data_IF_802095974085
#
_entry.id   IF_802095974085
#
_cell.length_a   1.000
_cell.length_b   1.000
_cell.length_c   1.000
_cell.angle_alpha   90.00
_cell.angle_beta   90.00
_cell.angle_gamma   90.00
#
_symmetry.space_group_name_H-M   'P 1'
#
loop_
_entity.id
_entity.type
_entity.pdbx_description
1 polymer ?
#
# COMPACT_ATOMS: atom_id res chain seq x y z
N UNK A 1 6.97 9.95 -10.63
CA UNK A 1 6.70 8.73 -9.68
C UNK A 1 5.94 9.21 -9.07
N UNK A 2 5.88 10.69 -8.04
CA UNK A 2 4.38 11.06 -6.94
C UNK A 2 2.95 11.06 -7.71
N UNK A 3 2.84 11.28 -8.68
CA UNK A 3 1.99 11.59 -9.12
C UNK A 3 1.50 10.02 -9.54
N UNK A 4 2.15 9.17 -10.11
CA UNK A 4 1.49 8.08 -10.32
C UNK A 4 1.04 7.37 -9.29
N UNK A 5 1.96 7.12 -8.17
CA UNK A 5 1.38 6.93 -6.54
C UNK A 5 -0.10 7.95 -6.21
N UNK A 6 0.10 8.82 -6.33
CA UNK A 6 -1.23 9.68 -5.71
C UNK A 6 -2.24 8.96 -6.62
N UNK A 7 -2.46 8.94 -8.10
CA UNK A 7 -3.38 8.56 -9.02
C UNK A 7 -3.78 7.25 -8.22
N UNK A 8 -2.92 6.69 -8.30
CA UNK A 8 -3.40 4.89 -8.12
C UNK A 8 -4.09 5.00 -6.42
N UNK A 9 -3.72 5.91 -5.31
CA UNK A 9 -4.11 6.20 -4.25
C UNK A 9 -5.37 6.49 -4.15
N UNK A 10 -6.02 7.46 -4.96
CA UNK A 10 -7.38 8.30 -5.04
C UNK A 10 -8.10 6.91 -6.13
N UNK A 11 -7.94 6.24 -6.54
CA UNK A 11 -8.57 5.50 -7.55
C UNK A 11 -8.79 4.63 -6.17
N UNK A 12 -8.12 3.99 -5.65
CA UNK A 12 -8.41 2.85 -4.48
C UNK A 12 -9.43 3.42 -3.56
N UNK A 13 -8.88 5.11 -3.00
CA UNK A 13 -9.79 5.38 -1.92
C UNK A 13 -11.61 5.37 -2.61
N UNK A 14 -11.05 5.83 -4.05
CA UNK A 14 -12.40 6.09 -4.93
C UNK A 14 -13.66 4.93 -4.70
N UNK A 15 -12.83 3.94 -4.96
CA UNK A 15 -13.64 2.63 -5.40
C UNK A 15 -13.64 1.98 -3.68
N UNK A 16 -13.05 2.06 -2.27
CA UNK A 16 -13.49 1.69 -1.58
C UNK A 16 -14.46 2.72 -0.96
N UNK A 17 -14.90 3.53 -1.18
CA UNK A 17 -15.66 4.36 -0.77
C UNK A 17 -16.70 4.01 -1.51
N UNK A 18 -16.98 3.71 -2.62
CA UNK A 18 -18.59 2.83 -3.51
C UNK A 18 -18.36 1.54 -2.50
N UNK A 19 -17.52 0.82 -1.46
CA UNK A 19 -17.44 -0.37 -1.09
C UNK A 19 -17.92 -0.44 0.15
N UNK A 20 -17.91 0.95 0.69
CA UNK A 20 -17.89 0.82 2.25
C UNK A 20 -19.85 1.35 2.85
N UNK A 21 -20.13 1.42 1.58
CA UNK A 21 -21.81 2.48 2.07
C UNK A 21 -22.60 1.65 2.43
N UNK A 22 -22.89 1.27 3.73
CA UNK A 22 -23.85 2.55 4.14
C UNK A 22 -22.92 2.44 5.22
N UNK A 23 -22.05 1.95 5.57
CA UNK A 23 -21.31 1.48 6.99
C UNK A 23 -20.50 3.28 7.14
N UNK A 24 -20.09 3.85 6.04
CA UNK A 24 -18.41 5.00 5.53
C UNK A 24 -17.44 4.21 7.00
N UNK A 25 -17.57 3.24 7.16
CA UNK A 25 -16.48 2.62 8.19
C UNK A 25 -15.35 1.82 7.24
N UNK A 26 -14.45 2.45 7.37
CA UNK A 26 -13.36 2.04 6.20
C UNK A 26 -12.27 0.87 6.63
N UNK A 27 -12.53 -0.15 6.65
CA UNK A 27 -11.55 -1.42 6.76
C UNK A 27 -10.37 -1.71 5.85
N UNK A 28 -9.57 -2.44 6.39
CA UNK A 28 -8.73 -3.26 5.45
C UNK A 28 -9.51 -4.02 4.23
N UNK A 29 -10.58 -4.89 4.68
CA UNK A 29 -11.42 -5.39 3.86
C UNK A 29 -11.71 -4.62 2.27
N UNK A 30 -12.51 -3.47 2.59
CA UNK A 30 -12.79 -2.67 1.47
C UNK A 30 -11.07 -2.04 0.68
N UNK A 31 -9.97 -2.16 0.87
CA UNK A 31 -9.32 -2.09 0.29
C UNK A 31 -8.81 -3.45 -0.45
N UNK A 32 -8.92 -4.58 0.71
CA UNK A 32 -8.12 -5.78 -0.72
C UNK A 32 -8.66 -5.43 -1.85
N UNK A 33 -10.23 -5.43 -1.78
CA UNK A 33 -11.46 -5.63 -2.80
C UNK A 33 -11.04 -4.51 -3.66
N UNK A 34 -10.95 -3.37 -3.42
CA UNK A 34 -10.43 -2.03 -4.53
C UNK A 34 -9.25 -2.43 -5.22
N UNK A 35 -8.03 -2.96 -4.58
CA UNK A 35 -7.29 -3.81 -4.71
C UNK A 35 -7.36 -4.52 -5.79
N UNK A 36 -8.02 -5.24 -5.55
CA UNK A 36 -8.26 -6.46 -6.53
C UNK A 36 -9.01 -5.72 -7.83
N UNK A 37 -9.59 -4.85 -7.22
CA UNK A 37 -10.70 -4.51 -8.87
C UNK A 37 -9.63 -3.65 -9.21
N UNK A 38 -9.05 -2.75 -9.14
CA UNK A 38 -7.83 -1.78 -9.82
C UNK A 38 -6.69 -2.59 -10.43
N UNK A 39 -6.45 -3.56 -9.90
CA UNK A 39 -5.00 -4.32 -10.62
C UNK A 39 -5.39 -5.10 -11.13
N UNK A 40 -4.39 -5.58 -12.36
CA UNK A 40 -4.82 -7.11 -13.07
C UNK A 40 -4.07 -7.22 -12.66
N UNK A 41 -5.10 -9.34 -12.85
CA UNK A 41 -4.12 -10.02 -12.87
C UNK A 41 -2.89 -10.37 -11.76
N UNK A 42 -1.73 -11.05 -12.04
CA UNK A 42 -0.57 -11.18 -10.89
C UNK A 42 -0.48 -9.93 -9.96
N UNK A 43 -0.62 -9.09 -10.66
CA UNK A 43 -0.12 -7.60 -9.80
C UNK A 43 -1.16 -7.61 -8.65
N UNK A 44 -2.44 -7.67 -8.77
CA UNK A 44 -3.27 -8.18 -7.48
C UNK A 44 -3.33 -8.44 -6.72
N UNK A 45 -2.93 -9.89 -7.14
CA UNK A 45 -2.42 -11.06 -6.81
C UNK A 45 -1.33 -10.98 -5.30
N UNK A 46 -0.42 -10.69 -5.88
CA UNK A 46 0.99 -10.15 -5.08
C UNK A 46 1.09 -8.82 -4.48
N UNK A 47 0.39 -7.87 -4.60
CA UNK A 47 -0.33 -6.72 -3.79
C UNK A 47 -1.13 -6.90 -2.66
N UNK A 48 -1.68 -8.01 -3.06
CA UNK A 48 -2.80 -8.40 -1.87
C UNK A 48 -2.37 -9.14 -0.72
N UNK A 49 -1.31 -10.34 -1.27
CA UNK A 49 -0.71 -10.97 -0.43
C UNK A 49 0.77 -10.44 0.37
N UNK A 50 0.95 -9.10 -0.04
CA UNK A 50 2.18 -8.70 0.61
C UNK A 50 1.13 -7.53 1.60
N UNK A 51 0.16 -6.94 1.23
CA UNK A 51 -0.80 -6.19 2.56
C UNK A 51 -1.32 -7.35 3.38
N UNK A 52 -1.72 -8.45 3.09
CA UNK A 52 -1.82 -9.59 4.32
C UNK A 52 -0.56 -9.72 4.88
N UNK A 53 0.25 -10.06 4.48
CA UNK A 53 1.80 -10.36 5.40
C UNK A 53 1.88 -9.28 6.12
N UNK A 54 1.96 -7.92 6.07
CA UNK A 54 2.14 -7.11 6.45
C UNK A 54 1.31 -6.33 7.43
N UNK A 55 0.07 -6.91 7.46
CA UNK A 55 -0.91 -6.87 8.24
C UNK A 55 -0.60 -7.93 9.43
N UNK A 56 -0.63 -9.03 8.75
CA UNK A 56 -0.21 -10.38 9.87
C UNK A 56 0.63 -9.76 10.57
N UNK A 57 2.10 -9.35 10.37
CA UNK A 57 3.09 -8.92 10.79
C UNK A 57 2.59 -8.28 12.19
N UNK A 58 2.22 -7.01 11.47
CA UNK A 58 1.35 -6.12 12.79
C UNK A 58 0.95 -6.45 13.59
N UNK A 59 -0.06 -7.35 13.37
CA UNK A 59 -1.31 -7.84 14.43
C UNK A 59 -0.29 -8.88 15.08
N UNK A 60 0.70 -9.71 14.43
CA UNK A 60 1.46 -10.60 15.73
C UNK A 60 2.03 -10.19 16.89
N UNK A 61 2.56 -9.07 17.56
CA UNK A 61 2.17 -8.18 18.52
C UNK A 61 3.89 -8.68 19.47
N UNK A 62 4.48 -9.05 18.48
CA UNK A 62 6.44 -9.34 19.24
C UNK A 62 6.78 -7.99 19.19
N UNK A 63 6.50 -7.28 19.01
CA UNK A 63 7.52 -6.18 18.60
C UNK A 63 7.20 -5.12 20.46
N UNK A 64 8.71 -4.39 20.28
CA UNK A 64 8.72 -3.41 21.89
C UNK A 64 7.51 -2.21 21.52
N UNK A 65 7.43 -1.71 22.96
CA UNK A 65 6.34 -0.40 22.51
C UNK A 65 6.60 0.50 21.88
N UNK A 66 7.70 0.75 21.83
CA UNK A 66 8.48 2.14 21.31
C UNK A 66 8.97 1.75 19.60
N UNK A 67 8.34 1.18 18.94
CA UNK A 67 8.86 0.98 17.52
C UNK A 67 7.18 1.79 16.86
N UNK A 68 7.55 2.28 15.50
CA UNK A 68 6.29 2.54 14.93
C UNK A 68 5.90 1.72 14.50
N UNK A 69 4.43 2.27 13.98
CA UNK A 69 3.52 1.48 13.11
C UNK A 69 4.24 0.75 11.77
N UNK A 70 5.28 1.84 11.06
CA UNK A 70 5.52 1.42 9.66
C UNK A 70 6.75 -0.05 9.92
N UNK A 71 7.32 -0.14 11.29
CA UNK A 71 8.73 -0.85 11.58
C UNK A 71 8.27 -1.87 12.19
N UNK A 72 6.84 -1.75 12.66
CA UNK A 72 5.97 -3.16 13.14
C UNK A 72 5.20 -4.17 12.05
N UNK A 73 4.69 -3.16 11.14
CA UNK A 73 4.51 -3.71 10.13
C UNK A 73 5.50 -4.13 8.50
N UNK A 74 6.33 -3.81 9.18
CA UNK A 74 7.50 -4.41 7.98
C UNK A 74 7.75 -4.10 6.89
N UNK A 75 7.29 -2.49 6.73
CA UNK A 75 7.05 -1.69 5.83
C UNK A 75 8.35 -0.28 5.63
N UNK A 76 8.48 -0.12 4.34
CA UNK A 76 9.84 0.80 4.10
C UNK A 76 8.55 2.21 3.72
N UNK A 77 7.46 2.22 3.09
CA UNK A 77 6.49 3.06 3.14
C UNK A 77 6.41 3.49 4.20
N UNK A 78 6.05 4.68 4.35
CA UNK A 78 5.52 5.51 5.38
C UNK A 78 3.90 5.53 6.21
N UNK A 79 3.37 4.35 7.17
CA UNK A 79 2.24 3.76 7.05
C UNK A 79 1.33 5.22 7.96
N UNK A 80 2.40 5.99 8.62
CA UNK A 80 2.16 6.92 9.52
C UNK A 80 0.76 8.58 8.42
N UNK A 81 1.69 8.58 7.33
CA UNK A 81 1.78 9.41 6.24
C UNK A 81 0.32 8.77 5.79
N UNK A 82 0.45 7.50 5.67
CA UNK A 82 -1.10 7.17 4.51
C UNK A 82 -2.18 7.01 5.53
N UNK A 83 -1.93 7.17 6.75
CA UNK A 83 -2.84 7.15 7.63
C UNK A 83 -3.69 8.34 7.89
N UNK A 84 -2.64 9.68 7.58
CA UNK A 84 -2.62 11.07 7.59
C UNK A 84 -3.95 11.50 6.15
N UNK A 85 -3.25 10.57 5.24
CA UNK A 85 -4.26 11.01 3.92
C UNK A 85 -5.57 10.18 3.93
N UNK A 86 -5.52 8.85 4.62
CA UNK A 86 -6.63 8.43 4.52
C UNK A 86 -7.70 9.25 5.31
N UNK A 87 -7.12 10.28 6.59
CA UNK A 87 -7.94 10.80 7.36
C UNK A 87 -8.67 12.04 6.36
N UNK A 88 -7.15 12.96 5.97
CA UNK A 88 -7.92 13.74 4.82
C UNK A 88 -9.10 13.39 3.84
N UNK A 89 -8.81 12.41 3.27
CA UNK A 89 -10.36 11.83 2.01
C UNK A 89 -11.46 11.26 3.00
N UNK A 90 -11.34 10.77 3.72
CA UNK A 90 -12.42 10.14 4.46
C UNK A 90 -13.03 10.71 5.36
N UNK A 91 -14.60 10.27 5.34
CA UNK A 91 -15.57 11.33 6.76
C UNK A 91 -15.76 10.47 7.70
N UNK A 92 -15.26 8.89 7.72
CA UNK A 92 -16.27 7.98 8.42
C UNK A 92 -15.01 6.91 9.04
N UNK A 93 -15.15 6.29 9.66
CA UNK A 93 -14.33 5.66 10.67
C UNK A 93 -13.18 4.64 9.69
N UNK A 94 -12.35 4.61 10.10
CA UNK A 94 -11.27 3.93 9.63
C UNK A 94 -10.40 3.24 10.74
N UNK A 95 -10.33 1.86 10.13
CA UNK A 95 -9.56 0.90 10.90
C UNK A 95 -8.50 0.53 10.91
N UNK A 96 -7.35 0.16 11.98
CA UNK A 96 -5.79 0.38 12.21
C UNK A 96 -5.27 -0.55 11.29
N UNK A 97 -6.02 -1.29 10.38
CA UNK A 97 -5.34 -1.97 8.99
C UNK A 97 -5.16 -1.42 7.85
N UNK A 98 -6.10 -0.25 7.31
CA UNK A 98 -6.11 0.30 6.51
C UNK A 98 -4.95 0.81 6.24
N UNK A 99 -4.27 1.52 6.47
CA UNK A 99 -3.18 2.53 6.54
C UNK A 99 -1.62 1.56 6.41
N UNK A 100 -2.03 0.39 6.71
CA UNK A 100 -1.21 -0.71 6.79
C UNK A 100 -0.84 -1.06 5.21
N UNK A 101 -2.68 -1.72 4.85
CA UNK A 101 -2.57 -2.24 3.55
C UNK A 101 -2.49 -1.40 2.57
N UNK A 102 -2.85 0.11 2.90
CA UNK A 102 -2.48 1.02 1.50
C UNK A 102 -0.83 1.61 1.22
N UNK A 103 0.02 1.53 2.50
CA UNK A 103 1.19 1.93 2.09
C UNK A 103 1.65 0.36 1.66
N UNK A 104 1.55 -1.07 2.15
CA UNK A 104 2.25 -2.22 1.52
C UNK A 104 1.89 -1.99 0.16
N UNK A 105 0.58 -1.91 -0.52
CA UNK A 105 0.11 -1.91 -1.76
C UNK A 105 1.20 -0.74 -2.53
N UNK A 106 1.17 0.46 -1.82
CA UNK A 106 1.81 1.43 -2.60
C UNK A 106 3.43 1.04 -3.10
N UNK A 107 4.28 0.12 -1.62
CA UNK A 107 5.11 -0.26 -1.60
C UNK A 107 5.73 -1.07 -2.79
N UNK A 108 4.63 -2.39 -3.13
CA UNK A 108 4.41 -3.10 -4.03
C UNK A 108 4.68 -2.56 -5.26
N UNK A 109 3.34 -1.75 -5.60
CA UNK A 109 3.39 -1.06 -6.95
C UNK A 109 5.02 -0.18 -7.15
N UNK A 110 6.09 0.37 -6.19
CA UNK A 110 6.91 1.00 -6.74
C UNK A 110 7.88 0.02 -6.59
N UNK A 111 7.75 -0.53 -6.06
CA UNK A 111 9.34 -2.13 -6.36
C UNK A 111 9.03 -2.60 -7.54
N UNK A 112 7.65 -3.53 -7.73
CA UNK A 112 7.64 -3.11 -9.32
C UNK A 112 8.05 -2.59 -10.40
N UNK A 113 7.58 -1.28 -10.49
CA UNK A 113 8.03 0.16 -11.10
C UNK A 113 9.25 0.27 -11.19
N UNK A 114 10.24 0.15 -10.26
CA UNK A 114 12.05 0.22 -9.99
C UNK A 114 12.91 -0.94 -10.19
N UNK A 115 11.93 -2.24 -10.29
CA UNK A 115 12.35 -3.41 -10.74
C UNK A 115 12.66 -3.56 -12.23
N UNK A 116 11.16 -3.22 -12.75
CA UNK A 116 11.12 -3.02 -14.20
C UNK A 116 12.28 -2.09 -15.05
N UNK A 117 12.08 -0.54 -14.13
CA UNK A 117 12.62 0.37 -14.73
C UNK A 117 14.44 0.44 -14.57
N UNK A 118 14.85 -0.55 -13.69
CA UNK A 118 16.31 -0.98 -13.50
C UNK A 118 16.58 -1.40 -14.40
N UNK A 119 15.78 -3.00 -14.56
CA UNK A 119 16.30 -3.90 -15.45
C UNK A 119 16.04 -3.30 -16.56
N UNK A 120 15.50 -2.37 -17.24
CA UNK A 120 15.80 -1.95 -18.80
C UNK A 120 16.32 -0.74 -18.64
N UNK A 121 17.08 -0.11 -17.59
CA UNK A 121 18.58 0.64 -17.64
C UNK A 121 19.75 0.24 -18.15
N UNK A 122 19.33 -1.19 -17.46
CA UNK A 122 20.43 -2.42 -17.14
C UNK A 122 20.75 -2.70 -18.71
N UNK A 123 20.01 -2.95 -19.67
CA UNK A 123 19.40 -3.52 -20.44
C UNK A 123 20.09 -2.66 -21.86
N UNK A 124 19.69 -1.12 -21.44
CA UNK A 124 19.50 -0.73 -22.38
C UNK A 124 21.25 0.14 -22.15
N UNK A 125 22.45 -0.46 -21.32
CA UNK A 125 23.65 -0.11 -21.02
C UNK A 125 23.90 0.79 -20.35
N UNK A 126 22.39 1.81 -19.89
CA UNK A 126 22.71 3.13 -19.02
C UNK A 126 22.63 2.13 -17.41
N UNK A 127 24.28 2.16 -17.16
CA UNK A 127 24.21 1.70 -15.85
C UNK A 127 23.80 2.98 -15.02
N UNK A 128 22.39 3.14 -14.48
CA UNK A 128 22.41 3.94 -13.16
C UNK A 128 22.90 2.99 -12.17
N UNK A 129 23.78 3.95 -11.24
CA UNK A 129 24.79 3.58 -10.50
C UNK A 129 23.71 3.38 -9.03
N UNK A 130 22.90 2.31 -9.24
CA UNK A 130 22.52 1.80 -7.90
C UNK A 130 23.30 0.68 -7.40
N UNK A 131 24.20 0.81 -6.85
CA UNK A 131 25.10 -0.29 -5.49
C UNK A 131 24.03 -0.83 -4.65
N UNK A 132 23.55 -1.66 -4.80
CA UNK A 132 23.40 -2.98 -3.05
C UNK A 132 24.55 -3.65 -3.26
#
# INVERSE_FOLDING_TARGET
MNQFLMHHIHLIISEARKLSQPSQHLTSKELQMAVGSILPGELANHALSDGNKAFIRYSQGLHENTESTTEKAGLVFPVGEMSKMLKDQWEGRIGKGTAIYLAATMEYLCAELLELSGNAARDNKRSLPFLI
#
